data_IF_448627754431
#
_entry.id   IF_448627754431
#
_cell.length_a   1.000
_cell.length_b   1.000
_cell.length_c   1.000
_cell.angle_alpha   90.00
_cell.angle_beta   90.00
_cell.angle_gamma   90.00
#
_symmetry.space_group_name_H-M   'P 1'
#
loop_
_entity.id
_entity.type
_entity.pdbx_description
1 polymer ?
#
# COMPACT_ATOMS: atom_id res chain seq x y z
N UNK A 1 -2.99 -0.07 30.66
CA UNK A 1 -4.55 -0.32 30.47
C UNK A 1 -4.71 -0.44 29.00
N UNK A 2 -5.12 -1.96 28.93
CA UNK A 2 -5.36 -2.66 27.28
C UNK A 2 -6.70 -1.71 26.63
N UNK A 3 -7.27 -1.19 26.09
CA UNK A 3 -8.34 -1.40 25.72
C UNK A 3 -9.23 -1.85 24.29
N UNK A 4 -9.50 -2.82 25.31
CA UNK A 4 -10.20 -3.96 24.24
C UNK A 4 -11.21 -3.40 23.38
N UNK A 5 -10.64 -4.32 22.09
CA UNK A 5 -11.71 -4.40 20.68
C UNK A 5 -13.14 -4.10 21.28
N UNK A 6 -13.76 -3.29 20.34
CA UNK A 6 -15.22 -3.27 20.48
C UNK A 6 -15.54 -3.45 18.92
N UNK A 7 -16.05 -4.68 19.06
CA UNK A 7 -16.53 -5.60 17.95
C UNK A 7 -18.05 -4.97 17.78
N UNK A 8 -18.39 -3.98 16.82
CA UNK A 8 -19.75 -3.56 16.21
C UNK A 8 -19.87 -4.43 15.16
N UNK A 9 -20.77 -5.72 14.98
CA UNK A 9 -21.53 -6.49 14.34
C UNK A 9 -22.43 -5.40 13.59
N UNK A 10 -22.37 -4.67 13.01
CA UNK A 10 -23.15 -4.05 12.05
C UNK A 10 -22.11 -3.55 10.43
N UNK A 11 -23.07 -3.55 9.35
CA UNK A 11 -22.22 -3.97 8.19
C UNK A 11 -21.02 -2.74 7.71
N UNK A 12 -20.57 -1.90 8.80
CA UNK A 12 -20.29 -0.96 8.62
C UNK A 12 -18.19 -1.32 8.18
N UNK A 13 -17.34 -0.37 7.98
CA UNK A 13 -15.94 -0.70 7.60
C UNK A 13 -14.93 -1.65 8.75
N UNK A 14 -14.72 -2.81 8.67
CA UNK A 14 -13.88 -3.57 9.68
C UNK A 14 -12.57 -2.83 9.54
N UNK A 15 -12.14 -2.70 10.51
CA UNK A 15 -10.74 -1.71 10.94
C UNK A 15 -10.43 -2.40 12.23
N UNK A 16 -9.19 -2.72 12.14
CA UNK A 16 -8.69 -3.13 13.66
C UNK A 16 -7.49 -2.33 13.97
N UNK A 17 -7.45 -1.21 15.06
CA UNK A 17 -7.11 -0.17 15.11
C UNK A 17 -5.95 -0.40 15.78
N UNK A 18 -4.91 -0.10 15.73
CA UNK A 18 -3.00 -0.74 16.28
C UNK A 18 -2.56 0.72 16.66
N UNK A 19 -2.78 1.38 18.05
CA UNK A 19 -2.13 2.57 18.61
C UNK A 19 -1.09 2.31 19.08
N UNK A 20 0.52 2.92 18.78
CA UNK A 20 1.53 2.96 19.26
C UNK A 20 2.02 4.23 20.45
N UNK A 21 3.02 3.90 21.34
CA UNK A 21 2.61 5.25 22.17
C UNK A 21 3.91 5.74 21.58
N UNK A 22 5.08 5.30 20.55
CA UNK A 22 6.25 5.79 19.66
C UNK A 22 6.12 5.13 18.57
N UNK A 23 7.15 6.26 17.41
CA UNK A 23 8.03 5.68 16.44
C UNK A 23 8.30 4.21 16.00
N UNK A 24 9.23 3.99 17.54
CA UNK A 24 9.73 2.64 16.74
C UNK A 24 9.25 1.36 17.45
N UNK A 25 8.62 1.60 18.39
CA UNK A 25 7.37 0.68 18.44
C UNK A 25 6.26 0.33 17.68
N UNK A 26 5.73 1.29 17.26
CA UNK A 26 5.10 1.03 16.03
C UNK A 26 5.84 0.97 14.68
N UNK A 27 6.63 0.96 14.26
CA UNK A 27 7.50 0.12 12.97
C UNK A 27 7.88 -0.92 13.79
N UNK A 28 7.82 -1.63 14.40
CA UNK A 28 8.29 -2.75 15.26
C UNK A 28 6.64 -3.90 15.38
N UNK A 29 6.08 -3.05 15.66
CA UNK A 29 4.56 -4.09 15.44
C UNK A 29 4.03 -3.93 14.15
N UNK A 30 3.90 -2.94 13.32
CA UNK A 30 3.68 -2.94 12.22
C UNK A 30 4.36 -4.43 10.65
N UNK A 31 5.83 -3.82 11.28
CA UNK A 31 6.83 -5.05 10.91
C UNK A 31 6.60 -6.26 11.20
N UNK A 32 6.46 -6.85 12.32
CA UNK A 32 5.73 -8.30 13.35
C UNK A 32 4.38 -8.95 12.28
N UNK A 33 3.40 -7.98 12.21
CA UNK A 33 2.49 -8.25 11.73
C UNK A 33 2.51 -8.31 10.43
N UNK A 34 2.70 -7.51 9.86
CA UNK A 34 3.45 -8.00 7.78
C UNK A 34 4.02 -9.29 8.21
N UNK A 35 5.12 -9.47 8.35
CA UNK A 35 6.44 -10.73 8.57
C UNK A 35 5.26 -11.90 8.61
N UNK A 36 4.54 -11.57 10.14
CA UNK A 36 3.55 -13.03 10.57
C UNK A 36 2.75 -13.00 9.19
N UNK A 37 2.13 -12.42 8.96
CA UNK A 37 0.86 -12.53 7.28
C UNK A 37 1.71 -13.47 6.41
N UNK A 38 3.18 -12.82 5.81
CA UNK A 38 3.79 -13.47 4.60
C UNK A 38 4.33 -15.05 5.22
N UNK A 39 5.06 -15.00 6.70
CA UNK A 39 5.46 -16.49 7.28
C UNK A 39 4.40 -17.37 7.05
N UNK A 40 2.38 -17.20 7.08
CA UNK A 40 1.69 -18.08 7.44
C UNK A 40 1.51 -18.26 5.93
N UNK A 41 1.31 -17.53 4.97
CA UNK A 41 0.90 -17.84 3.48
C UNK A 41 2.48 -18.48 2.89
N UNK A 42 3.99 -18.33 2.96
CA UNK A 42 4.83 -19.37 2.81
C UNK A 42 4.67 -20.61 3.29
N UNK A 43 4.22 -20.76 4.96
CA UNK A 43 4.18 -22.21 4.77
C UNK A 43 2.82 -22.82 4.17
N UNK A 44 1.34 -21.87 3.88
CA UNK A 44 0.58 -22.70 3.61
C UNK A 44 0.65 -22.66 1.70
N UNK A 45 1.14 -21.99 0.97
CA UNK A 45 1.22 -21.91 -0.63
C UNK A 45 2.94 -22.12 -1.05
N UNK A 46 3.78 -21.53 -0.17
CA UNK A 46 5.39 -21.87 -0.34
C UNK A 46 5.62 -20.22 -1.32
N UNK A 47 5.11 -19.69 -1.29
CA UNK A 47 4.98 -18.25 -1.88
C UNK A 47 4.18 -17.03 -1.06
N UNK A 48 5.07 -16.29 -1.46
CA UNK A 48 4.10 -14.32 -1.21
C UNK A 48 4.72 -13.46 -1.63
N UNK A 49 3.64 -12.53 -1.70
CA UNK A 49 3.63 -11.33 -2.37
C UNK A 49 3.16 -9.81 -1.32
N UNK A 50 4.10 -9.16 -1.40
CA UNK A 50 3.86 -7.91 -0.92
C UNK A 50 3.92 -7.01 -1.63
N UNK A 51 2.35 -6.10 -1.72
CA UNK A 51 2.64 -5.44 -2.18
C UNK A 51 3.12 -3.93 -1.21
N UNK A 52 3.74 -2.94 -1.56
CA UNK A 52 4.06 -1.94 -0.93
C UNK A 52 4.29 -0.50 -1.52
N UNK A 53 3.65 0.09 -0.43
CA UNK A 53 3.10 1.83 -0.47
C UNK A 53 5.24 2.23 -0.49
N UNK A 54 5.34 3.07 -0.36
CA UNK A 54 6.46 4.21 -0.40
C UNK A 54 6.13 5.56 0.00
N UNK A 55 7.46 5.92 0.54
CA UNK A 55 7.86 7.78 1.24
C UNK A 55 8.22 7.50 2.60
N UNK A 56 7.95 8.64 3.25
CA UNK A 56 8.64 8.33 4.56
C UNK A 56 7.37 7.87 5.76
N UNK A 57 6.77 7.67 5.67
CA UNK A 57 5.71 6.73 6.77
C UNK A 57 6.40 5.42 6.71
N UNK A 58 6.51 4.86 5.73
CA UNK A 58 6.66 3.56 5.96
C UNK A 58 8.08 2.71 5.95
N UNK A 59 8.74 3.64 5.43
CA UNK A 59 10.22 3.21 5.44
C UNK A 59 11.06 2.84 7.14
N UNK A 60 10.64 3.18 8.15
CA UNK A 60 11.31 2.88 9.16
C UNK A 60 10.35 1.55 9.27
N UNK A 61 9.16 1.48 9.19
CA UNK A 61 8.68 -0.08 9.46
C UNK A 61 9.44 -1.10 8.42
N UNK A 62 9.68 -0.44 7.44
CA UNK A 62 10.57 -1.25 5.86
C UNK A 62 11.77 -2.12 6.49
N UNK A 63 12.65 -0.82 7.34
CA UNK A 63 13.53 -1.40 7.62
C UNK A 63 13.60 -2.68 9.07
N UNK A 64 12.72 -2.63 9.69
CA UNK A 64 12.37 -3.24 10.86
C UNK A 64 12.07 -5.03 9.92
N UNK A 65 11.30 -4.39 9.40
CA UNK A 65 10.71 -5.90 8.39
C UNK A 65 12.04 -6.72 7.20
N UNK A 66 12.75 -5.85 6.77
CA UNK A 66 14.19 -6.41 6.18
C UNK A 66 14.64 -7.26 7.36
N UNK A 67 14.88 -7.48 8.52
CA UNK A 67 15.72 -8.19 9.39
C UNK A 67 14.48 -9.33 9.53
N UNK A 68 13.46 -9.63 8.90
CA UNK A 68 12.29 -10.59 9.68
C UNK A 68 12.97 -12.18 9.29
N UNK A 69 12.97 -12.90 10.06
CA UNK A 69 13.63 -14.37 10.12
C UNK A 69 12.10 -15.64 8.94
N UNK A 70 11.90 -15.00 7.19
CA UNK A 70 11.64 -15.66 6.57
C UNK A 70 12.52 -16.08 5.54
N UNK A 71 11.34 -16.49 4.97
CA UNK A 71 12.30 -17.39 3.13
C UNK A 71 11.78 -16.10 2.15
N UNK A 72 12.63 -15.15 2.46
CA UNK A 72 12.81 -14.51 1.46
C UNK A 72 13.19 -14.30 -0.01
N UNK A 73 13.65 -15.83 -0.53
CA UNK A 73 13.81 -15.98 -1.54
C UNK A 73 12.15 -16.72 -2.02
N UNK A 74 11.44 -16.49 -1.72
CA UNK A 74 10.39 -17.07 -2.02
C UNK A 74 9.11 -16.13 -2.07
N UNK A 75 9.37 -14.92 -0.92
CA UNK A 75 8.78 -13.48 -1.31
C UNK A 75 8.77 -12.71 -2.73
N UNK A 76 7.65 -12.54 -3.61
CA UNK A 76 7.73 -11.34 -4.36
C UNK A 76 7.23 -10.21 -3.71
N UNK A 77 8.03 -9.29 -4.49
CA UNK A 77 7.49 -7.52 -3.52
C UNK A 77 7.30 -6.85 -5.05
N UNK A 78 5.84 -6.29 -5.13
CA UNK A 78 5.27 -5.23 -6.25
C UNK A 78 5.16 -3.91 -5.54
N UNK A 79 4.87 -3.03 -6.45
CA UNK A 79 4.77 -1.45 -5.79
C UNK A 79 3.26 -1.59 -5.64
N UNK A 80 2.54 -0.93 -4.73
CA UNK A 80 1.02 0.13 -5.23
C UNK A 80 0.94 1.00 -5.71
N UNK A 81 2.17 1.90 -5.96
CA UNK A 81 2.07 2.70 -6.88
C UNK A 81 3.69 2.75 -7.46
N UNK A 82 3.75 4.11 -8.88
CA UNK A 82 4.81 4.55 -8.65
C UNK A 82 4.97 5.74 -9.62
N UNK A 83 6.01 6.66 -9.29
CA UNK A 83 6.32 7.87 -9.90
C UNK A 83 6.44 7.67 -11.47
N UNK A 84 6.05 8.38 -12.45
CA UNK A 84 7.01 8.42 -14.01
C UNK A 84 7.64 8.89 -14.13
N UNK A 85 9.13 8.10 -13.40
CA UNK A 85 10.16 8.61 -13.63
C UNK A 85 11.03 7.50 -14.00
N UNK A 86 12.61 8.13 -14.21
CA UNK A 86 13.13 7.29 -14.39
C UNK A 86 13.56 6.43 -13.57
N UNK A 87 13.84 4.79 -13.73
CA UNK A 87 13.77 4.07 -12.76
C UNK A 87 15.37 4.59 -11.28
N UNK A 88 15.77 4.23 -10.63
CA UNK A 88 16.78 4.63 -9.64
C UNK A 88 16.94 5.94 -9.80
N UNK A 89 15.95 7.33 -10.24
CA UNK A 89 16.16 8.66 -9.89
C UNK A 89 15.28 8.61 -8.18
N UNK A 90 15.62 9.84 -7.92
CA UNK A 90 15.04 10.19 -6.25
C UNK A 90 13.27 10.02 -5.95
N UNK A 91 12.97 10.59 -7.26
CA UNK A 91 11.74 10.15 -7.38
C UNK A 91 10.85 8.69 -7.60
N UNK A 92 11.95 7.68 -7.97
CA UNK A 92 11.19 6.26 -7.95
C UNK A 92 11.35 5.45 -6.75
N UNK A 93 9.54 4.91 -6.18
CA UNK A 93 9.25 4.26 -5.59
C UNK A 93 10.49 2.88 -5.37
N UNK A 94 10.32 2.20 -6.57
CA UNK A 94 11.35 0.65 -6.72
C UNK A 94 12.55 1.23 -6.46
N UNK A 95 13.24 2.58 -5.89
CA UNK A 95 14.25 2.86 -5.39
C UNK A 95 14.28 2.94 -4.22
N UNK A 96 13.22 3.49 -3.70
CA UNK A 96 12.94 3.35 -2.15
C UNK A 96 13.05 1.99 -1.68
N UNK A 97 12.51 1.29 -2.24
CA UNK A 97 11.92 -0.08 -1.69
C UNK A 97 13.50 -0.58 -1.73
N UNK A 98 14.16 -0.92 -2.75
CA UNK A 98 15.53 -1.20 -2.87
C UNK A 98 16.24 -0.77 -1.69
N UNK A 99 16.76 0.61 -1.49
CA UNK A 99 17.02 1.57 0.16
C UNK A 99 16.73 0.75 1.18
N UNK A 100 15.50 0.66 1.67
CA UNK A 100 14.89 0.28 2.51
C UNK A 100 13.89 -0.92 3.02
N UNK A 101 13.79 -1.79 2.03
CA UNK A 101 13.64 -2.96 2.62
C UNK A 101 13.69 -4.03 1.80
N UNK A 102 14.85 -3.94 0.82
CA UNK A 102 15.40 -5.05 0.02
C UNK A 102 16.79 -5.06 0.80
N UNK A 103 16.94 -5.22 1.69
CA UNK A 103 18.42 -5.27 2.79
C UNK A 103 18.33 -6.45 3.63
N UNK A 104 19.65 -6.52 3.84
CA UNK A 104 20.18 -7.58 4.71
C UNK A 104 19.39 -9.17 4.29
N UNK A 105 18.78 -9.89 5.21
CA UNK A 105 18.02 -10.80 4.71
C UNK A 105 16.83 -10.90 3.74
N UNK A 106 15.98 -9.84 3.89
CA UNK A 106 14.84 -9.32 2.79
C UNK A 106 15.92 -8.68 1.11
N UNK A 107 17.20 -9.11 1.17
CA UNK A 107 17.84 -8.73 -0.05
C UNK A 107 17.21 -9.62 -1.02
N UNK A 108 17.01 -11.03 -0.75
CA UNK A 108 16.78 -12.28 -1.13
C UNK A 108 15.27 -12.19 -2.54
N UNK A 109 14.55 -11.21 -1.46
CA UNK A 109 13.42 -10.85 -2.05
C UNK A 109 13.21 -10.48 -3.93
N UNK A 110 12.15 -10.98 -4.13
CA UNK A 110 12.13 -10.55 -6.32
C UNK A 110 11.37 -9.43 -5.91
N UNK A 111 11.67 -7.66 -6.24
CA UNK A 111 11.18 -6.63 -6.62
C UNK A 111 11.08 -6.85 -8.36
N UNK A 112 9.12 -6.89 -8.33
CA UNK A 112 8.69 -6.45 -9.41
C UNK A 112 8.77 -4.68 -10.00
N UNK A 113 8.88 -4.23 -10.65
CA UNK A 113 9.33 -2.98 -10.85
C UNK A 113 7.75 -2.46 -11.67
N UNK A 114 7.25 -1.37 -11.77
CA UNK A 114 6.16 -1.23 -12.29
C UNK A 114 6.50 -0.63 -13.59
N UNK A 115 7.66 0.28 -13.47
CA UNK A 115 8.36 1.59 -14.27
C UNK A 115 9.71 0.67 -15.06
N UNK A 116 9.75 0.07 -16.40
CA UNK A 116 11.05 -0.12 -16.75
C UNK A 116 11.82 0.44 -17.72
N UNK A 117 10.97 1.44 -18.27
CA UNK A 117 11.45 2.83 -19.42
C UNK A 117 10.34 3.65 -19.06
N UNK A 118 10.87 4.37 -20.14
CA UNK A 118 9.36 5.89 -20.06
C UNK A 118 9.20 6.46 -21.18
N UNK A 119 8.63 5.24 -22.32
CA UNK A 119 8.30 5.05 -23.42
C UNK A 119 6.45 5.68 -23.48
N UNK A 120 5.66 5.16 -22.63
CA UNK A 120 4.06 5.09 -22.49
C UNK A 120 3.65 4.44 -21.27
N UNK A 121 3.21 5.26 -20.01
CA UNK A 121 2.70 5.02 -19.00
C UNK A 121 1.88 3.98 -19.02
N UNK A 122 0.93 4.08 -20.05
CA UNK A 122 -0.28 3.30 -20.46
C UNK A 122 0.29 1.60 -20.60
N UNK A 123 1.34 1.98 -21.28
CA UNK A 123 1.67 0.31 -21.44
C UNK A 123 2.51 -0.27 -20.29
N UNK A 124 2.68 0.52 -19.41
CA UNK A 124 3.65 0.20 -18.17
C UNK A 124 2.61 -0.08 -16.95
N UNK A 125 1.41 0.64 -17.17
CA UNK A 125 0.13 0.37 -16.35
C UNK A 125 -0.57 -1.53 -16.65
N UNK A 126 -0.80 -1.23 -18.19
CA UNK A 126 -1.13 -2.80 -18.86
C UNK A 126 0.09 -3.66 -18.32
N UNK A 127 0.97 -3.54 -18.60
CA UNK A 127 2.38 -4.66 -18.14
C UNK A 127 2.18 -5.03 -16.61
N UNK A 128 2.27 -3.66 -15.89
CA UNK A 128 1.64 -4.60 -14.23
C UNK A 128 0.68 -4.90 -14.04
N UNK A 129 -0.62 -4.71 -14.82
CA UNK A 129 -1.92 -5.37 -14.77
C UNK A 129 -2.04 -7.09 -15.35
N UNK A 130 -1.22 -7.04 -16.49
CA UNK A 130 -0.59 -8.62 -16.92
C UNK A 130 0.30 -9.31 -16.02
N UNK A 131 1.13 -8.83 -15.67
CA UNK A 131 1.82 -9.64 -14.43
C UNK A 131 0.68 -9.77 -12.88
N UNK A 132 -0.09 -8.59 -12.42
CA UNK A 132 -0.84 -9.56 -11.30
C UNK A 132 -1.89 -10.26 -11.77
N UNK A 133 -2.46 -10.16 -12.70
CA UNK A 133 -3.67 -11.32 -13.41
C UNK A 133 -2.63 -12.35 -13.77
N UNK A 134 -1.69 -12.39 -14.01
CA UNK A 134 -0.79 -13.94 -14.47
C UNK A 134 -0.20 -14.57 -13.21
N UNK A 135 -0.56 -13.53 -11.82
CA UNK A 135 -0.28 -14.93 -11.01
C UNK A 135 -0.81 -15.63 -10.22
N UNK A 136 -2.43 -15.37 -10.28
CA UNK A 136 -3.25 -16.39 -10.68
C UNK A 136 -3.74 -16.60 -8.91
N UNK A 137 -3.43 -15.58 -8.20
CA UNK A 137 -3.35 -15.79 -6.98
C UNK A 137 -3.90 -13.97 -5.77
N UNK A 138 -4.21 -13.93 -4.75
CA UNK A 138 -4.03 -12.62 -4.33
C UNK A 138 -3.38 -12.43 -3.82
N UNK A 139 -2.81 -10.58 -3.61
CA UNK A 139 -1.69 -10.45 -2.77
C UNK A 139 -1.68 -10.98 -1.30
N UNK A 140 -0.32 -11.61 -0.59
CA UNK A 140 -0.72 -12.06 0.78
C UNK A 140 -0.74 -10.90 1.80
N UNK A 141 -0.01 -9.73 1.32
CA UNK A 141 -0.43 -8.20 2.50
C UNK A 141 -0.07 -7.04 1.42
N UNK A 142 -0.93 -6.39 1.58
CA UNK A 142 -0.65 -4.89 0.57
C UNK A 142 -0.67 -3.66 1.81
N UNK A 143 0.28 -2.71 1.67
CA UNK A 143 0.24 -2.11 2.87
C UNK A 143 0.27 -0.54 2.20
N UNK A 144 -0.38 -0.02 2.73
CA UNK A 144 -0.47 1.08 2.35
C UNK A 144 -0.75 2.76 3.09
N UNK A 145 -0.03 3.75 2.48
CA UNK A 145 -0.25 5.08 3.26
C UNK A 145 -1.56 5.75 2.57
N UNK A 146 -1.60 7.27 4.07
CA UNK A 146 -2.92 7.62 3.75
C UNK A 146 -1.78 9.34 3.80
N UNK A 147 -2.35 10.63 2.75
CA UNK A 147 -1.48 11.91 3.40
C UNK A 147 -2.90 12.53 3.85
N UNK A 148 -2.76 13.81 4.29
CA UNK A 148 -3.35 14.74 4.59
C UNK A 148 -5.08 15.43 3.88
N UNK A 149 -4.91 14.45 2.79
CA UNK A 149 -5.81 15.04 1.56
C UNK A 149 -6.62 14.08 1.07
N UNK A 150 -5.86 12.57 2.32
CA UNK A 150 -6.71 11.24 2.00
C UNK A 150 -7.04 10.32 0.73
N UNK A 151 -5.54 11.07 0.04
CA UNK A 151 -5.23 9.77 -1.34
C UNK A 151 -4.36 8.54 -0.69
N UNK A 152 -4.70 7.93 -1.19
CA UNK A 152 -3.73 6.60 -0.86
C UNK A 152 -3.20 5.75 -2.51
N UNK A 153 -2.33 5.01 -2.26
CA UNK A 153 -1.43 4.94 -3.24
C UNK A 153 -1.38 5.91 -4.41
N UNK A 154 -1.83 6.31 -5.99
CA UNK A 154 -1.74 7.69 -5.96
C UNK A 154 -2.89 7.84 -6.37
N UNK A 155 -4.19 7.53 -6.14
CA UNK A 155 -5.34 7.72 -6.00
C UNK A 155 -5.84 9.19 -5.26
N UNK A 156 -5.55 10.02 -6.06
CA UNK A 156 -5.66 11.70 -5.45
C UNK A 156 -6.92 11.95 -5.94
N UNK A 157 -7.12 13.26 -4.87
CA UNK A 157 -8.67 13.45 -4.73
C UNK A 157 -8.85 14.43 -6.24
N UNK A 158 -9.68 14.94 -6.90
CA UNK A 158 -10.19 15.21 -8.30
C UNK A 158 -9.00 15.08 -9.73
N UNK A 159 -7.86 13.92 -9.18
CA UNK A 159 -6.88 13.92 -10.55
C UNK A 159 -7.29 13.07 -11.88
N UNK A 160 -6.70 13.61 -12.94
CA UNK A 160 -6.83 12.72 -14.19
C UNK A 160 -7.26 11.64 -14.15
N UNK A 161 -7.51 10.98 -14.58
CA UNK A 161 -7.82 9.34 -14.36
C UNK A 161 -8.67 8.68 -13.52
N UNK A 162 -8.92 9.07 -11.79
CA UNK A 162 -9.58 8.76 -10.75
C UNK A 162 -10.57 8.05 -10.92
N UNK A 163 -11.41 8.35 -11.66
CA UNK A 163 -12.91 7.58 -12.05
C UNK A 163 -12.14 6.21 -12.87
N UNK A 164 -11.54 6.29 -14.15
CA UNK A 164 -11.19 5.36 -14.74
C UNK A 164 -10.54 4.29 -13.81
N UNK A 165 -9.51 4.74 -13.07
CA UNK A 165 -8.87 3.58 -11.96
C UNK A 165 -10.26 3.36 -10.65
N UNK A 166 -11.07 3.63 -10.71
CA UNK A 166 -12.23 3.19 -9.94
C UNK A 166 -13.08 2.61 -10.98
N UNK A 167 -13.22 2.45 -12.02
CA UNK A 167 -14.39 2.04 -12.61
C UNK A 167 -13.86 0.84 -13.08
N UNK A 168 -12.28 0.77 -13.57
CA UNK A 168 -11.64 -0.57 -14.22
C UNK A 168 -11.55 -1.89 -13.43
N UNK A 169 -11.37 -2.79 -14.19
CA UNK A 169 -10.78 -3.94 -13.61
C UNK A 169 -9.39 -4.40 -13.80
N UNK A 170 -8.80 -3.80 -14.60
CA UNK A 170 -7.19 -3.67 -14.55
C UNK A 170 -6.72 -3.64 -13.09
N UNK A 171 -5.63 -4.36 -12.88
CA UNK A 171 -4.86 -3.90 -11.43
C UNK A 171 -4.19 -2.38 -11.31
N UNK A 172 -3.55 -2.24 -12.34
CA UNK A 172 -3.31 -0.53 -12.52
C UNK A 172 -3.73 0.02 -13.38
N UNK A 173 -3.36 1.60 -12.64
CA UNK A 173 -4.44 2.47 -14.05
C UNK A 173 -2.94 3.71 -14.14
N UNK A 174 -2.95 4.16 -14.78
CA UNK A 174 -2.41 5.58 -14.94
C UNK A 174 -3.01 7.38 -14.47
N UNK A 175 -2.49 7.73 -13.64
CA UNK A 175 -3.15 9.23 -12.65
C UNK A 175 -2.28 10.19 -13.25
N UNK A 176 -3.09 11.06 -13.81
CA UNK A 176 -2.30 12.53 -14.02
C UNK A 176 -2.70 13.39 -12.52
N UNK A 177 -1.65 13.33 -11.66
CA UNK A 177 -2.32 13.95 -10.80
C UNK A 177 -1.76 15.90 -10.53
N UNK A 178 -0.99 16.16 -12.01
CA UNK A 178 -1.02 18.17 -12.40
C UNK A 178 -2.35 18.45 -11.31
N UNK A 179 -1.92 19.43 -10.36
CA UNK A 179 -2.53 20.78 -9.74
C UNK A 179 -2.70 19.83 -8.30
N UNK A 180 -2.44 18.85 -7.86
CA UNK A 180 -2.56 18.13 -6.68
C UNK A 180 -0.78 18.81 -5.87
N UNK A 181 -1.23 18.69 -4.52
CA UNK A 181 0.13 19.60 -4.12
C UNK A 181 0.85 18.65 -3.73
N UNK A 182 0.07 17.15 -2.79
CA UNK A 182 1.12 15.70 -2.59
C UNK A 182 1.75 14.98 -4.04
N UNK A 183 1.45 15.53 -5.09
CA UNK A 183 2.12 14.62 -5.97
C UNK A 183 3.58 15.27 -6.36
N UNK A 184 3.56 16.35 -5.68
CA UNK A 184 4.82 17.10 -5.74
C UNK A 184 5.55 17.01 -7.05
N UNK A 185 6.77 16.81 -7.78
CA UNK A 185 7.64 17.52 -9.20
C UNK A 185 6.96 16.02 -9.52
N UNK A 186 6.44 15.04 -9.76
CA UNK A 186 5.80 13.96 -10.51
C UNK A 186 4.54 13.48 -10.62
N UNK A 187 3.88 14.62 -11.20
CA UNK A 187 2.10 14.50 -11.16
C UNK A 187 1.76 13.04 -12.41
N UNK A 188 2.82 12.32 -13.01
CA UNK A 188 2.41 11.40 -13.89
C UNK A 188 2.71 10.08 -13.01
N UNK A 189 1.67 9.56 -12.37
CA UNK A 189 1.95 8.46 -11.51
C UNK A 189 1.39 6.70 -12.78
N UNK A 190 1.54 5.54 -11.70
CA UNK A 190 0.90 4.24 -12.04
C UNK A 190 0.22 3.65 -10.83
N UNK A 191 -0.69 3.78 -10.84
CA UNK A 191 -1.31 3.72 -9.68
C UNK A 191 -2.24 1.99 -9.23
N UNK A 192 -2.19 1.36 -8.50
CA UNK A 192 -2.93 -0.08 -8.16
C UNK A 192 -4.30 0.46 -7.79
N UNK A 193 -5.08 -0.27 -8.57
CA UNK A 193 -6.60 0.11 -8.41
C UNK A 193 -7.49 -0.46 -7.08
N UNK A 194 -8.74 -0.08 -7.31
CA UNK A 194 -9.65 -0.65 -5.84
C UNK A 194 -9.90 -2.53 -6.56
N UNK A 195 -9.66 -2.79 -7.87
CA UNK A 195 -9.89 -4.11 -8.25
C UNK A 195 -9.18 -4.92 -7.87
N UNK A 196 -8.03 -4.27 -7.88
CA UNK A 196 -6.71 -5.49 -7.34
C UNK A 196 -6.71 -5.28 -6.05
N UNK A 197 -6.84 -4.52 -5.08
CA UNK A 197 -6.59 -4.43 -3.50
C UNK A 197 -8.02 -4.94 -2.82
N UNK A 198 -8.96 -5.05 -2.98
CA UNK A 198 -9.83 -5.72 -2.81
C UNK A 198 -9.94 -7.54 -2.46
N UNK A 199 -9.09 -7.98 -3.23
CA UNK A 199 -8.69 -8.87 -3.26
C UNK A 199 -7.08 -9.78 -2.68
N UNK A 200 -7.07 -8.84 -1.53
CA UNK A 200 -5.70 -8.99 -0.90
C UNK A 200 -6.20 -10.35 0.64
N UNK A 201 -5.34 -10.80 0.81
CA UNK A 201 -5.20 -11.69 2.15
C UNK A 201 -5.63 -10.96 3.51
N UNK A 202 -4.13 -9.90 3.53
CA UNK A 202 -4.14 -8.60 4.34
C UNK A 202 -3.76 -7.15 4.11
N UNK A 203 -4.86 -6.47 4.71
CA UNK A 203 -4.50 -5.02 4.30
C UNK A 203 -3.89 -4.17 5.50
N UNK A 204 -3.09 -3.60 4.98
CA UNK A 204 -2.52 -2.91 6.13
C UNK A 204 -1.87 -1.50 5.61
N UNK A 205 -2.89 -0.17 6.54
CA UNK A 205 -2.45 0.90 6.35
C UNK A 205 -1.81 1.07 7.74
N UNK A 206 -0.96 2.27 7.59
CA UNK A 206 0.77 2.86 8.04
C UNK A 206 0.13 4.50 7.65
N UNK A 207 -0.13 4.83 9.00
CA UNK A 207 -0.47 6.43 9.43
C UNK A 207 0.52 7.01 10.93
N UNK A 208 0.80 8.43 10.91
CA UNK A 208 1.40 9.30 11.75
C UNK A 208 0.72 10.17 12.41
N UNK A 209 0.60 10.39 13.32
CA UNK A 209 0.35 12.29 13.28
C UNK A 209 -0.93 12.51 13.54
N UNK A 210 -1.84 13.32 14.27
CA UNK A 210 -3.13 13.20 14.90
C UNK A 210 -3.86 14.31 13.56
N UNK A 211 -3.08 14.87 12.49
CA UNK A 211 -3.67 15.42 11.16
C UNK A 211 -4.63 13.88 10.38
N UNK A 212 -3.76 13.18 9.93
CA UNK A 212 -4.07 12.05 9.05
C UNK A 212 -5.07 11.20 10.28
N UNK A 213 -4.81 11.11 11.29
CA UNK A 213 -5.97 10.10 12.27
C UNK A 213 -6.98 10.98 11.97
N UNK A 214 -7.49 12.54 12.32
CA UNK A 214 -8.60 12.89 11.85
C UNK A 214 -9.62 12.33 10.59
N UNK A 215 -8.23 13.04 9.54
CA UNK A 215 -8.72 12.51 8.37
C UNK A 215 -9.18 11.05 8.01
N UNK A 216 -8.30 10.13 8.89
CA UNK A 216 -9.28 8.53 8.61
C UNK A 216 -10.29 8.66 9.82
N UNK A 217 -10.38 9.16 10.45
CA UNK A 217 -11.48 9.34 10.76
C UNK A 217 -12.69 9.92 10.50
N UNK A 218 -12.46 11.14 10.01
CA UNK A 218 -13.37 11.58 8.48
C UNK A 218 -13.71 10.34 7.61
N UNK A 219 -12.58 9.82 7.40
CA UNK A 219 -12.85 9.19 5.89
C UNK A 219 -14.07 8.24 6.55
N UNK A 220 -13.61 7.37 7.33
CA UNK A 220 -14.74 6.29 8.07
C UNK A 220 -16.47 6.49 8.40
N UNK A 221 -17.01 8.01 8.78
CA UNK A 221 -17.90 8.68 8.62
C UNK A 221 -18.34 8.55 7.50
N UNK A 222 -17.54 8.51 5.85
CA UNK A 222 -17.91 9.00 4.85
C UNK A 222 -18.11 7.79 3.35
N UNK A 223 -18.33 7.91 2.35
CA UNK A 223 -18.75 7.02 1.82
C UNK A 223 -18.23 7.17 0.40
N UNK A 224 -18.09 8.22 -0.23
CA UNK A 224 -17.27 9.26 -1.50
C UNK A 224 -15.70 9.04 -1.31
N UNK A 225 -15.20 8.03 -2.27
CA UNK A 225 -14.46 7.36 -2.26
C UNK A 225 -13.45 8.63 -3.69
N UNK A 226 -14.36 9.51 -4.26
CA UNK A 226 -13.99 10.74 -4.92
C UNK A 226 -13.51 11.41 -4.00
N UNK A 227 -14.27 12.02 -2.69
CA UNK A 227 -13.84 12.74 -2.14
C UNK A 227 -12.11 12.72 -0.89
N UNK A 228 -12.06 11.19 -0.83
CA UNK A 228 -11.32 10.38 0.02
C UNK A 228 -10.83 9.46 -0.07
N UNK A 229 -9.95 9.36 -1.46
CA UNK A 229 -9.55 7.63 -1.70
C UNK A 229 -9.35 6.50 -1.44
N UNK A 230 -8.91 6.71 0.30
CA UNK A 230 -8.45 6.08 1.91
C UNK A 230 -9.79 5.38 1.55
N UNK A 231 -10.89 6.19 1.32
CA UNK A 231 -12.43 5.38 1.73
C UNK A 231 -12.14 3.57 0.91
N UNK A 232 -11.87 3.60 -0.28
CA UNK A 232 -11.93 2.69 -1.13
C UNK A 232 -11.07 0.95 -0.29
N UNK A 233 -10.27 1.91 0.26
CA UNK A 233 -9.65 0.84 0.85
C UNK A 233 -10.43 0.46 2.15
N UNK A 234 -10.49 0.97 3.00
CA UNK A 234 -11.52 0.94 4.27
C UNK A 234 -12.77 0.17 4.13
N UNK A 235 -13.53 0.44 2.97
CA UNK A 235 -14.95 -0.09 2.57
C UNK A 235 -14.50 -1.16 1.68
N UNK A 236 -13.62 -1.69 1.46
CA UNK A 236 -13.25 -2.65 0.53
C UNK A 236 -13.66 -3.93 1.55
N UNK A 237 -14.51 -4.88 0.79
CA UNK A 237 -14.61 -6.49 1.49
C UNK A 237 -13.74 -7.02 2.01
N UNK A 238 -14.01 -7.75 2.72
CA UNK A 238 -12.72 -9.25 2.91
C UNK A 238 -12.21 -8.95 4.35
N UNK A 239 -11.05 -9.12 4.63
CA UNK A 239 -10.46 -9.06 5.86
C UNK A 239 -10.38 -7.97 6.60
N UNK A 240 -9.97 -7.61 7.78
CA UNK A 240 -10.52 -6.54 8.29
C UNK A 240 -9.22 -5.40 8.21
N UNK A 241 -8.93 -4.16 7.78
CA UNK A 241 -7.75 -3.50 7.38
C UNK A 241 -7.14 -3.41 9.22
N UNK A 242 -6.03 -3.33 8.83
CA UNK A 242 -5.02 -3.66 10.48
C UNK A 242 -4.69 -1.66 10.11
N UNK A 243 -4.42 -0.64 11.20
CA UNK A 243 -4.14 0.26 10.98
C UNK A 243 -3.29 0.52 12.24
N UNK A 244 -2.32 0.55 11.54
CA UNK A 244 -1.11 0.67 12.63
C UNK A 244 -0.56 2.67 12.65
N UNK A 245 -1.33 3.03 13.97
CA UNK A 245 -0.88 4.48 13.93
C UNK A 245 -0.06 5.08 15.16
N UNK A 246 1.03 5.65 15.40
CA UNK A 246 1.52 6.54 16.16
C UNK A 246 1.39 8.28 16.26
N UNK A 247 1.37 9.07 17.45
CA UNK A 247 1.19 10.37 17.78
C UNK A 247 2.47 10.75 16.68
#
# INVERSE_FOLDING_TARGET
MSESSSNQDGGGPRCRWHASADAATWARQAAEAIAQALAADLERTGRALLLVSCGNTPSPVYRELAGAAIDWSRVEIGLVDECWTAPGSAGSHGRQVRETLLTGPAAKARLIPLVTGLDDPELAARAGSAWFHGLGRPPTVIVFGMDDDGHTASLFPRSGGLEHAFATSDAYAVIDASGCPEAGAFPTRITLTPAAFTQATTRVLLIRGASRRKVFELALAGNDARELPIRSVIHAGGSPLLVHWYP
#
